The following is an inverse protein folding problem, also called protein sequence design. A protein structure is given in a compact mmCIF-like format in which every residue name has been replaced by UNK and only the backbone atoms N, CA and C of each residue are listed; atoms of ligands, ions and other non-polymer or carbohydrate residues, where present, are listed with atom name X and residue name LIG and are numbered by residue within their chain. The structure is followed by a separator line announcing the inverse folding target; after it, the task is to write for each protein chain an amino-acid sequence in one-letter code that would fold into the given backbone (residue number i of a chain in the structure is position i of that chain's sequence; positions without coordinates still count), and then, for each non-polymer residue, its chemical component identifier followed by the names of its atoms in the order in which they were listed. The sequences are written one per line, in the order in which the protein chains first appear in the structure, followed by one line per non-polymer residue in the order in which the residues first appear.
data_IF_354680067411
#
_entry.id   IF_354680067411
#
_cell.length_a   1.000
_cell.length_b   1.000
_cell.length_c   1.000
_cell.angle_alpha   90.00
_cell.angle_beta   90.00
_cell.angle_gamma   90.00
#
_symmetry.space_group_name_H-M   'P 1'
#
loop_
_entity.id
_entity.type
_entity.pdbx_description
1 polymer ?
#
# COMPACT_ATOMS: atom_id res chain seq x y z
N UNK A 1 -11.79 30.79 -20.34
CA UNK A 1 -12.83 29.74 -19.73
C UNK A 1 -12.47 29.25 -18.76
N UNK A 2 -13.12 28.92 -17.22
CA UNK A 2 -12.67 28.57 -16.05
C UNK A 2 -13.15 27.29 -16.21
N UNK A 3 -12.12 26.17 -15.84
CA UNK A 3 -12.25 25.13 -15.95
C UNK A 3 -12.71 24.13 -14.97
N UNK A 4 -13.33 23.05 -14.86
CA UNK A 4 -14.19 22.63 -13.89
C UNK A 4 -13.52 21.74 -13.31
N UNK A 5 -13.52 21.28 -12.14
CA UNK A 5 -12.91 20.97 -10.51
C UNK A 5 -12.54 19.42 -11.33
N UNK A 6 -11.04 19.08 -11.02
CA UNK A 6 -11.14 17.25 -11.42
C UNK A 6 -11.85 16.80 -10.50
N UNK A 7 -11.87 15.49 -11.56
CA UNK A 7 -12.96 14.79 -10.58
C UNK A 7 -11.86 13.89 -9.24
N UNK A 8 -12.98 13.01 -8.42
CA UNK A 8 -12.44 12.82 -7.59
C UNK A 8 -12.04 11.10 -8.13
N UNK A 9 -10.73 10.68 -7.43
CA UNK A 9 -10.66 8.93 -7.65
C UNK A 9 -11.17 8.27 -6.51
N UNK A 10 -12.01 7.72 -6.11
CA UNK A 10 -12.64 7.18 -5.39
C UNK A 10 -12.01 6.50 -4.21
N UNK A 11 -11.69 5.29 -4.35
CA UNK A 11 -10.68 4.25 -4.31
C UNK A 11 -9.29 4.86 -3.35
N UNK A 12 -8.44 6.15 -4.04
CA UNK A 12 -7.54 6.27 -3.85
C UNK A 12 -7.09 6.23 -2.40
N UNK A 13 -5.72 5.66 -2.24
CA UNK A 13 -5.32 5.54 -1.22
C UNK A 13 -4.71 7.38 -0.89
N UNK A 14 -5.09 8.64 0.22
CA UNK A 14 -4.69 9.59 0.38
C UNK A 14 -3.12 9.93 0.10
N UNK A 15 -3.28 11.48 -0.26
CA UNK A 15 -1.37 11.93 0.24
C UNK A 15 -0.80 11.96 0.93
N UNK A 16 -0.01 10.71 1.94
CA UNK A 16 0.50 11.03 2.86
C UNK A 16 1.69 12.12 2.50
N UNK A 17 1.66 13.46 3.11
CA UNK A 17 2.16 14.00 3.40
C UNK A 17 2.88 13.93 5.40
N UNK A 18 3.83 12.96 5.56
CA UNK A 18 4.43 13.53 6.36
C UNK A 18 5.20 14.45 6.71
N UNK A 19 5.01 15.76 7.69
CA UNK A 19 5.86 16.64 7.66
C UNK A 19 7.26 16.35 7.35
N UNK A 20 7.98 15.61 7.90
CA UNK A 20 9.31 15.12 8.24
C UNK A 20 9.81 13.92 7.36
N UNK A 21 8.94 13.60 5.99
CA UNK A 21 9.11 12.09 5.11
C UNK A 21 9.74 12.91 3.86
N UNK A 22 10.45 12.00 3.15
CA UNK A 22 10.64 11.90 1.37
C UNK A 22 9.06 11.65 1.10
N UNK A 23 9.18 12.81 0.12
CA UNK A 23 7.57 12.71 -1.12
C UNK A 23 7.66 11.07 -1.58
N UNK A 24 6.50 11.01 -1.36
CA UNK A 24 6.04 9.91 -2.62
C UNK A 24 6.11 10.49 -3.45
N UNK A 25 6.20 9.80 -4.60
CA UNK A 25 5.95 10.13 -6.44
C UNK A 25 4.70 9.82 -6.41
N UNK A 26 4.26 8.95 -5.59
CA UNK A 26 2.74 8.37 -6.08
C UNK A 26 1.97 9.59 -5.74
N UNK A 27 0.70 9.95 -6.95
CA UNK A 27 -0.23 10.66 -6.42
C UNK A 27 -1.80 10.13 -6.68
N UNK A 28 -2.57 9.62 -5.78
CA UNK A 28 -3.69 9.14 -5.61
C UNK A 28 -4.01 7.30 -6.09
N UNK A 29 -2.77 7.02 -5.18
CA UNK A 29 -2.27 5.61 -5.62
C UNK A 29 -3.66 4.78 -4.98
N UNK A 30 -3.49 4.08 -6.52
CA UNK A 30 -4.89 2.88 -5.84
C UNK A 30 -4.03 1.24 -5.70
N UNK A 31 -4.80 1.76 -4.19
CA UNK A 31 -4.60 0.13 -3.97
C UNK A 31 -4.78 -1.36 -4.80
N UNK A 32 -3.90 -2.08 -4.74
CA UNK A 32 -3.78 -3.21 -5.71
C UNK A 32 -5.18 -4.32 -5.52
N UNK A 33 -5.88 -3.94 -4.66
CA UNK A 33 -7.75 -4.40 -4.81
C UNK A 33 -8.29 -3.82 -5.89
N UNK A 34 -8.30 -2.29 -5.26
CA UNK A 34 -8.93 -1.13 -6.29
C UNK A 34 -8.32 -1.74 -8.09
N UNK A 35 -7.63 -2.15 -8.34
CA UNK A 35 -6.90 -2.71 -9.70
C UNK A 35 -7.85 -3.71 -10.45
N UNK A 36 -8.59 -4.51 -9.89
CA UNK A 36 -9.12 -5.58 -10.11
C UNK A 36 -10.73 -5.47 -10.61
N UNK A 37 -11.24 -4.10 -10.15
CA UNK A 37 -12.56 -3.68 -10.72
C UNK A 37 -12.48 -2.58 -11.36
N UNK A 38 -13.83 -2.22 -12.33
CA UNK A 38 -13.65 -0.82 -12.80
C UNK A 38 -14.03 0.30 -11.76
N UNK A 39 -13.09 1.70 -12.08
CA UNK A 39 -12.59 2.46 -11.06
C UNK A 39 -13.84 3.28 -11.01
N UNK A 40 -14.12 3.39 -9.52
CA UNK A 40 -15.18 4.21 -9.02
C UNK A 40 -14.70 6.17 -9.07
N UNK A 41 -15.26 6.78 -10.42
CA UNK A 41 -15.28 8.16 -10.26
C UNK A 41 -16.12 9.16 -9.58
N UNK A 42 -15.46 10.37 -9.39
CA UNK A 42 -16.85 10.82 -8.67
C UNK A 42 -16.73 12.33 -9.59
N UNK A 43 -17.62 13.43 -9.83
CA UNK A 43 -17.67 14.49 -9.93
C UNK A 43 -18.55 15.55 -8.81
N UNK A 44 -18.01 16.21 -8.20
CA UNK A 44 -18.18 16.86 -6.85
C UNK A 44 -19.11 18.18 -7.47
N UNK A 45 -19.61 18.80 -8.71
CA UNK A 45 -19.79 20.07 -8.35
C UNK A 45 -20.34 19.95 -9.95
N UNK A 46 -21.85 20.58 -10.07
CA UNK A 46 -22.27 21.12 -11.47
C UNK A 46 -21.18 21.87 -12.32
N UNK A 47 -21.36 22.08 -13.65
CA UNK A 47 -20.83 22.51 -14.45
C UNK A 47 -22.00 23.58 -14.90
N UNK A 48 -21.90 24.91 -15.39
CA UNK A 48 -22.71 25.61 -15.64
C UNK A 48 -23.68 24.89 -17.05
N UNK A 49 -25.35 25.55 -16.26
CA UNK A 49 -26.36 24.95 -17.62
C UNK A 49 -26.23 23.40 -17.75
N UNK A 50 -26.32 22.60 -16.58
CA UNK A 50 -26.29 21.23 -16.57
C UNK A 50 -27.48 20.93 -16.55
N UNK A 51 -27.62 19.37 -17.58
CA UNK A 51 -29.14 19.37 -17.75
C UNK A 51 -29.98 19.53 -16.66
N UNK A 52 -31.47 20.16 -17.20
CA UNK A 52 -32.50 19.54 -15.88
C UNK A 52 -33.18 19.33 -17.19
N UNK A 53 -34.89 19.15 -16.10
CA UNK A 53 -35.92 18.13 -16.68
C UNK A 53 -36.24 18.24 -18.37
N UNK A 54 -35.85 17.00 -19.39
CA UNK A 54 -36.04 16.99 -20.77
C UNK A 54 -34.83 17.24 -21.60
N UNK A 55 -33.50 17.85 -20.63
CA UNK A 55 -32.39 18.28 -21.29
C UNK A 55 -31.63 16.91 -21.65
N UNK A 56 -30.40 17.41 -22.27
CA UNK A 56 -29.47 16.12 -22.25
C UNK A 56 -28.28 16.65 -22.02
N UNK A 57 -27.12 15.88 -21.54
CA UNK A 57 -25.37 16.61 -21.33
C UNK A 57 -25.25 15.48 -22.25
N UNK A 58 -23.82 15.49 -22.90
CA UNK A 58 -22.85 14.37 -23.05
C UNK A 58 -21.60 14.31 -22.82
N UNK A 59 -20.72 13.24 -21.72
CA UNK A 59 -20.11 13.61 -20.85
C UNK A 59 -19.24 12.53 -21.71
N UNK A 60 -17.98 13.22 -21.97
CA UNK A 60 -16.64 12.48 -22.28
C UNK A 60 -15.69 12.07 -21.43
N UNK A 61 -15.03 10.82 -21.23
CA UNK A 61 -13.81 10.81 -20.15
C UNK A 61 -12.91 10.20 -20.91
N UNK A 62 -11.88 11.20 -20.67
CA UNK A 62 -10.32 10.83 -21.41
C UNK A 62 -9.53 10.23 -20.14
N UNK A 63 -8.68 9.79 -20.90
CA UNK A 63 -7.34 8.98 -19.84
C UNK A 63 -6.03 9.24 -20.77
N UNK A 64 -5.00 9.76 -20.17
CA UNK A 64 -3.96 9.84 -20.32
C UNK A 64 -3.12 8.84 -19.91
N UNK A 65 -2.98 7.60 -20.89
CA UNK A 65 -2.11 6.32 -20.13
C UNK A 65 -0.84 6.81 -19.92
N UNK A 66 -0.02 5.30 -18.98
CA UNK A 66 1.27 5.52 -18.96
C UNK A 66 2.16 5.49 -19.73
N UNK A 67 3.51 6.79 -20.17
CA UNK A 67 4.10 7.00 -21.36
C UNK A 67 3.38 7.37 -22.09
N UNK A 68 2.26 8.10 -22.43
CA UNK A 68 1.78 8.54 -23.43
C UNK A 68 1.98 10.10 -23.71
N UNK A 69 1.25 10.60 -24.68
CA UNK A 69 1.54 11.92 -25.11
C UNK A 69 0.05 12.67 -25.18
N UNK A 70 -0.77 11.61 -25.51
CA UNK A 70 -2.32 11.91 -26.10
C UNK A 70 -3.56 11.28 -25.18
N UNK A 71 -3.62 11.95 -25.04
CA UNK A 71 -5.38 11.67 -24.38
C UNK A 71 -6.16 10.87 -25.39
N UNK A 72 -6.87 9.79 -25.06
CA UNK A 72 -7.70 8.74 -24.93
C UNK A 72 -9.22 8.76 -24.97
N UNK A 73 -10.17 8.95 -25.80
CA UNK A 73 -11.50 8.83 -25.02
C UNK A 73 -12.33 7.54 -24.75
N UNK A 74 -11.88 7.36 -23.76
CA UNK A 74 -12.70 5.80 -22.88
C UNK A 74 -13.98 5.79 -23.03
N UNK A 75 -14.45 6.66 -22.49
CA UNK A 75 -16.22 6.34 -22.02
C UNK A 75 -17.00 7.87 -22.58
N UNK A 76 -18.00 7.36 -23.16
CA UNK A 76 -19.21 8.47 -23.63
C UNK A 76 -20.32 8.28 -23.21
N UNK A 77 -21.06 9.17 -22.23
CA UNK A 77 -21.96 8.60 -21.30
C UNK A 77 -23.05 10.14 -21.55
N UNK A 78 -24.64 10.05 -22.17
CA UNK A 78 -25.30 10.74 -22.23
C UNK A 78 -26.75 10.56 -21.16
N UNK A 79 -26.09 11.89 -20.52
CA UNK A 79 -27.04 12.54 -19.05
C UNK A 79 -27.68 12.92 -19.64
N UNK A 80 -29.49 12.15 -19.35
CA UNK A 80 -30.67 12.81 -19.76
C UNK A 80 -31.68 13.46 -18.35
N UNK A 81 -32.52 14.55 -18.42
CA UNK A 81 -32.66 14.70 -17.30
C UNK A 81 -32.31 15.52 -16.52
N UNK A 82 -32.99 15.55 -15.29
CA UNK A 82 -31.91 16.66 -13.84
C UNK A 82 -30.70 15.43 -13.49
N UNK A 83 -29.56 15.95 -13.82
CA UNK A 83 -27.98 15.69 -13.78
C UNK A 83 -27.84 15.90 -12.01
N UNK A 84 -27.91 14.80 -11.20
CA UNK A 84 -27.92 15.10 -9.59
C UNK A 84 -26.37 14.82 -9.22
N UNK A 85 -25.52 15.74 -8.08
CA UNK A 85 -24.37 15.46 -7.78
C UNK A 85 -24.05 15.28 -6.11
N UNK A 86 -23.12 14.87 -5.79
CA UNK A 86 -22.16 14.20 -6.36
C UNK A 86 -22.41 13.01 -7.54
N UNK A 87 -22.01 12.88 -8.19
CA UNK A 87 -22.45 12.40 -9.79
C UNK A 87 -21.12 11.33 -9.91
N UNK A 88 -21.21 10.04 -9.89
CA UNK A 88 -20.60 8.35 -10.17
C UNK A 88 -20.52 8.04 -11.42
N UNK A 89 -19.03 7.96 -11.83
CA UNK A 89 -18.81 7.75 -13.19
C UNK A 89 -17.71 6.27 -13.02
N UNK A 90 -17.50 5.40 -13.83
CA UNK A 90 -16.95 4.03 -13.60
C UNK A 90 -15.22 4.43 -15.42
N UNK A 91 -14.56 4.17 -14.50
CA UNK A 91 -13.80 3.59 -15.63
C UNK A 91 -13.16 1.84 -15.83
N UNK A 92 -13.35 1.77 -16.90
CA UNK A 92 -13.37 -0.06 -17.10
C UNK A 92 -11.82 -0.30 -16.62
N UNK A 93 -11.79 -1.27 -15.81
CA UNK A 93 -10.31 -2.11 -15.51
C UNK A 93 -9.34 -2.02 -16.25
N UNK A 94 -9.52 -2.48 -17.58
CA UNK A 94 -8.46 -2.67 -18.74
C UNK A 94 -7.80 -1.27 -18.36
N UNK A 95 -8.42 0.34 -18.07
CA UNK A 95 -7.81 1.24 -18.83
C UNK A 95 -6.37 1.44 -17.44
N UNK A 96 -6.34 0.17 -16.04
CA UNK A 96 -5.74 0.89 -15.31
C UNK A 96 -4.47 0.13 -15.29
N UNK A 97 -3.92 0.70 -16.20
CA UNK A 97 -1.95 0.10 -16.39
C UNK A 97 -1.08 0.76 -16.02
N UNK A 98 0.12 0.22 -15.59
CA UNK A 98 0.95 0.03 -14.63
C UNK A 98 1.69 1.71 -14.95
N UNK A 99 1.86 2.60 -14.25
CA UNK A 99 2.42 4.01 -13.46
C UNK A 99 1.70 4.50 -13.49
N UNK A 100 1.85 5.86 -13.93
CA UNK A 100 0.88 7.18 -13.83
C UNK A 100 0.12 7.38 -14.96
N UNK A 101 -0.89 7.92 -14.49
CA UNK A 101 -2.04 8.00 -15.74
C UNK A 101 -2.81 9.63 -15.04
N UNK A 102 -3.80 10.19 -16.18
CA UNK A 102 -4.47 11.25 -15.90
C UNK A 102 -5.57 11.35 -16.32
N UNK A 103 -6.58 11.30 -15.50
CA UNK A 103 -8.12 11.58 -16.00
C UNK A 103 -8.52 13.17 -16.27
N UNK A 104 -9.31 13.73 -17.20
CA UNK A 104 -10.27 14.44 -17.11
C UNK A 104 -11.54 13.84 -17.81
N UNK A 105 -12.69 15.05 -17.34
CA UNK A 105 -14.02 14.51 -18.62
C UNK A 105 -14.37 15.98 -18.97
N UNK A 106 -15.13 16.08 -20.06
CA UNK A 106 -15.74 17.55 -20.61
C UNK A 106 -17.13 17.01 -21.10
N UNK A 107 -17.78 17.91 -20.66
CA UNK A 107 -19.37 18.03 -21.24
C UNK A 107 -19.83 19.19 -22.50
N UNK A 108 -20.79 18.52 -23.20
CA UNK A 108 -20.95 19.53 -24.38
C UNK A 108 -22.21 19.24 -23.85
N UNK A 109 -23.26 20.73 -23.07
CA UNK A 109 -24.88 20.76 -23.10
C UNK A 109 -25.49 20.67 -24.39
N UNK A 110 -26.32 20.76 -23.96
CA UNK A 110 -27.82 20.30 -24.87
C UNK A 110 -28.00 22.16 -26.04
N UNK A 111 -27.77 22.99 -25.21
CA UNK A 111 -27.30 24.23 -25.95
C UNK A 111 -26.43 24.72 -26.76
N UNK A 112 -24.86 23.23 -26.41
CA UNK A 112 -23.61 23.15 -27.25
C UNK A 112 -22.73 23.62 -26.49
N UNK A 113 -22.83 24.63 -25.43
CA UNK A 113 -21.70 24.85 -24.67
C UNK A 113 -20.81 23.79 -23.78
N UNK A 114 -19.55 23.74 -23.97
CA UNK A 114 -18.47 23.02 -23.39
C UNK A 114 -17.65 23.45 -22.65
N UNK A 115 -17.53 22.49 -21.30
CA UNK A 115 -17.08 22.61 -20.24
C UNK A 115 -16.02 21.20 -20.40
N UNK A 116 -14.21 21.45 -20.20
CA UNK A 116 -13.78 20.55 -19.48
C UNK A 116 -13.18 20.92 -18.07
N UNK A 117 -12.70 19.45 -17.49
CA UNK A 117 -12.02 19.67 -16.33
C UNK A 117 -10.86 19.57 -16.24
N UNK A 118 -10.21 19.88 -14.68
CA UNK A 118 -8.60 20.11 -14.59
C UNK A 118 -8.49 18.32 -14.79
N UNK A 119 -7.33 18.17 -15.08
CA UNK A 119 -6.91 16.33 -14.94
C UNK A 119 -6.34 16.19 -13.58
N UNK A 120 -6.53 14.80 -13.02
CA UNK A 120 -6.54 14.28 -12.07
C UNK A 120 -5.48 13.41 -12.48
N UNK A 121 -4.27 13.24 -11.43
CA UNK A 121 -2.99 12.43 -11.73
C UNK A 121 -3.70 10.91 -10.96
N UNK A 122 -3.55 10.07 -11.13
CA UNK A 122 -3.56 8.42 -10.36
C UNK A 122 -2.24 8.03 -10.32
N UNK A 123 -1.83 6.67 -10.03
CA UNK A 123 -0.72 6.10 -9.57
C UNK A 123 -1.29 4.56 -9.37
N UNK A 124 -1.37 3.48 -10.58
CA UNK A 124 -0.83 2.38 -10.43
C UNK A 124 0.25 1.59 -9.91
N UNK A 125 0.61 1.26 -9.07
CA UNK A 125 1.38 -0.24 -8.94
C UNK A 125 1.31 -1.20 -8.45
N UNK A 126 1.84 -2.30 -9.77
CA UNK A 126 2.15 -3.53 -9.63
C UNK A 126 2.95 -4.07 -9.33
N UNK A 127 4.25 -3.34 -8.86
CA UNK A 127 5.41 -3.90 -9.01
C UNK A 127 5.77 -4.83 -7.63
N UNK A 128 5.81 -6.23 -7.49
CA UNK A 128 6.29 -6.68 -6.27
C UNK A 128 7.65 -6.53 -5.96
N UNK A 129 8.08 -6.24 -4.65
CA UNK A 129 8.80 -5.73 -4.09
C UNK A 129 9.82 -6.89 -4.32
N UNK A 130 11.60 -6.49 -4.83
CA UNK A 130 12.58 -7.84 -4.75
C UNK A 130 12.17 -7.96 -6.15
N UNK A 131 11.41 -7.47 -7.33
CA UNK A 131 10.97 -8.39 -8.51
C UNK A 131 10.00 -9.66 -8.14
N UNK A 132 9.52 -10.08 -6.97
CA UNK A 132 9.17 -11.62 -6.71
C UNK A 132 10.21 -11.98 -6.30
N UNK A 133 11.10 -11.97 -6.08
CA UNK A 133 12.20 -12.62 -5.20
C UNK A 133 11.63 -13.13 -4.08
N UNK A 134 12.29 -13.95 -3.16
CA UNK A 134 11.94 -14.69 -1.97
C UNK A 134 12.88 -13.25 -0.99
N UNK A 135 12.44 -13.31 -0.25
CA UNK A 135 13.31 -12.27 0.54
C UNK A 135 14.28 -13.40 1.71
N UNK A 136 15.33 -12.51 2.10
CA UNK A 136 16.47 -13.23 2.79
C UNK A 136 15.73 -13.22 4.13
N UNK A 137 16.52 -14.27 5.16
CA UNK A 137 16.23 -14.66 6.41
C UNK A 137 16.46 -13.25 7.26
N UNK A 138 15.61 -13.26 8.01
CA UNK A 138 15.50 -11.45 8.96
C UNK A 138 16.82 -12.15 10.37
N UNK A 139 17.64 -11.15 10.34
CA UNK A 139 18.61 -11.36 11.08
C UNK A 139 17.81 -10.97 12.53
N UNK A 140 17.99 -11.98 13.85
CA UNK A 140 17.74 -12.09 15.11
C UNK A 140 19.11 -12.46 15.69
N UNK A 141 18.63 -12.11 17.36
CA UNK A 141 19.39 -12.79 18.29
C UNK A 141 20.07 -13.81 18.06
N UNK A 142 21.73 -14.55 17.96
CA UNK A 142 21.81 -16.01 17.68
C UNK A 142 21.11 -16.43 18.93
N UNK A 143 21.02 -16.11 20.43
CA UNK A 143 20.29 -16.45 21.90
C UNK A 143 18.84 -17.27 21.41
N UNK A 144 18.37 -16.79 20.26
CA UNK A 144 17.01 -16.99 20.06
C UNK A 144 16.92 -18.69 19.31
N UNK A 145 17.78 -18.53 18.63
CA UNK A 145 17.92 -19.83 17.81
C UNK A 145 18.67 -20.96 18.66
N UNK A 146 19.79 -20.81 18.89
CA UNK A 146 20.86 -21.66 19.26
C UNK A 146 21.05 -21.45 21.02
N UNK A 147 20.49 -20.50 21.71
CA UNK A 147 20.54 -20.21 23.20
C UNK A 147 19.49 -20.31 23.77
N UNK A 148 18.78 -19.83 25.23
CA UNK A 148 17.92 -20.01 26.07
C UNK A 148 16.66 -19.66 25.16
N UNK A 149 16.55 -19.10 23.56
CA UNK A 149 15.33 -18.96 23.38
C UNK A 149 14.80 -17.19 23.52
N UNK A 150 13.53 -16.87 23.39
CA UNK A 150 12.32 -15.43 23.74
C UNK A 150 12.24 -16.35 25.45
N UNK A 151 12.87 -15.68 26.43
CA UNK A 151 12.42 -16.30 28.40
C UNK A 151 11.99 -14.53 28.77
N UNK A 152 11.69 -14.81 30.13
CA UNK A 152 11.43 -13.54 30.48
C UNK A 152 12.31 -12.80 30.79
N UNK A 153 13.87 -13.47 31.31
CA UNK A 153 14.80 -11.96 31.13
C UNK A 153 15.42 -11.87 30.32
N UNK A 154 15.37 -12.87 28.71
CA UNK A 154 15.48 -11.99 27.86
C UNK A 154 14.56 -10.94 27.17
N UNK A 155 13.47 -10.85 27.32
CA UNK A 155 12.42 -9.76 27.10
C UNK A 155 12.59 -8.70 27.97
N UNK A 156 12.92 -8.98 29.45
CA UNK A 156 13.43 -7.37 30.34
C UNK A 156 14.48 -7.15 29.95
N UNK A 157 15.51 -7.66 29.68
CA UNK A 157 16.65 -6.97 28.98
C UNK A 157 16.54 -6.66 27.48
N UNK A 158 15.41 -6.96 26.54
CA UNK A 158 15.50 -6.23 25.51
C UNK A 158 14.13 -5.16 25.52
N UNK A 159 13.89 -4.45 26.83
CA UNK A 159 12.62 -3.68 27.14
C UNK A 159 11.15 -4.54 26.25
N UNK A 160 11.09 -5.55 27.03
CA UNK A 160 9.86 -6.43 26.45
C UNK A 160 9.38 -6.46 24.87
N UNK A 161 10.52 -6.17 24.48
CA UNK A 161 10.60 -6.63 22.72
C UNK A 161 11.64 -7.65 22.14
N UNK A 162 11.22 -8.41 20.92
CA UNK A 162 12.37 -8.99 20.04
C UNK A 162 12.74 -8.11 19.30
N UNK A 163 14.07 -7.77 19.05
CA UNK A 163 13.94 -6.94 17.59
C UNK A 163 14.34 -8.06 16.56
N UNK A 164 13.87 -7.47 15.64
CA UNK A 164 13.75 -7.95 14.13
C UNK A 164 14.36 -7.34 13.14
N UNK A 165 15.55 -7.98 12.59
CA UNK A 165 16.31 -6.71 11.81
C UNK A 165 16.22 -7.27 10.31
N UNK A 166 15.45 -6.58 9.57
CA UNK A 166 15.36 -6.80 8.22
C UNK A 166 16.45 -6.13 7.33
N UNK A 167 17.32 -7.08 6.66
CA UNK A 167 18.62 -6.46 6.42
C UNK A 167 17.96 -5.46 4.92
N UNK A 168 18.87 -4.84 4.64
CA UNK A 168 18.91 -3.52 3.02
C UNK A 168 18.53 -4.95 2.01
N UNK A 169 17.60 -4.50 1.37
CA UNK A 169 17.63 -5.35 0.00
C UNK A 169 17.34 -4.35 -1.25
N UNK A 170 17.49 -5.10 -1.94
CA UNK A 170 17.90 -4.17 -4.08
C UNK A 170 16.34 -3.89 -4.05
N UNK A 171 16.09 -2.73 -4.25
CA UNK A 171 15.16 -1.36 -5.19
C UNK A 171 14.19 -1.43 -3.47
N UNK A 172 14.78 -1.09 -2.16
CA UNK A 172 14.18 -0.90 -1.57
C UNK A 172 13.67 0.82 -0.94
N UNK A 173 12.46 0.84 -0.96
CA UNK A 173 11.91 2.42 -1.01
C UNK A 173 11.18 2.21 0.27
N UNK A 174 11.25 3.97 0.36
CA UNK A 174 10.76 4.62 1.46
C UNK A 174 9.58 4.21 1.06
N UNK A 175 8.60 3.90 2.29
CA UNK A 175 6.68 3.30 2.39
C UNK A 175 6.47 2.10 1.65
N UNK A 176 7.36 1.15 1.95
CA UNK A 176 7.55 -0.56 1.36
C UNK A 176 7.18 -0.90 3.23
N UNK A 177 5.87 -1.89 3.26
CA UNK A 177 5.63 -2.15 4.37
C UNK A 177 6.11 -3.40 4.66
N UNK A 178 6.70 -3.96 5.86
CA UNK A 178 7.42 -4.99 6.19
C UNK A 178 6.51 -5.73 7.26
N UNK A 179 5.56 -7.10 6.94
CA UNK A 179 4.99 -7.30 7.70
C UNK A 179 5.65 -8.57 8.53
N UNK A 180 5.40 -8.62 9.79
CA UNK A 180 6.48 -9.99 10.22
C UNK A 180 5.51 -11.18 11.43
N UNK A 181 5.62 -12.45 10.81
CA UNK A 181 4.24 -13.45 11.36
C UNK A 181 5.40 -14.51 12.37
N UNK A 182 4.54 -15.14 13.29
CA UNK A 182 5.65 -16.12 14.16
C UNK A 182 5.06 -16.80 14.97
N UNK A 183 5.10 -17.83 14.65
CA UNK A 183 4.30 -19.21 15.27
C UNK A 183 4.00 -20.09 13.99
N UNK A 184 3.31 -20.27 12.81
CA UNK A 184 4.22 -21.54 11.96
C UNK A 184 3.35 -20.20 10.51
N UNK A 185 3.24 -21.64 9.39
CA UNK A 185 3.12 -21.04 8.34
C UNK A 185 1.33 -20.13 8.14
N UNK A 186 0.52 -20.20 8.94
CA UNK A 186 -0.51 -19.85 9.24
C UNK A 186 -0.77 -18.76 10.21
N UNK A 187 0.23 -18.39 10.75
CA UNK A 187 0.58 -17.57 12.15
C UNK A 187 -0.14 -15.76 11.40
N UNK A 188 -1.12 -15.38 12.22
CA UNK A 188 -1.23 -13.45 11.72
C UNK A 188 -0.03 -13.29 11.81
N UNK A 189 -0.60 -11.97 11.19
CA UNK A 189 0.83 -10.99 11.53
C UNK A 189 0.77 -10.39 12.81
N UNK A 190 2.37 -10.35 13.34
CA UNK A 190 2.14 -10.03 14.85
C UNK A 190 2.69 -8.89 15.06
N UNK A 191 3.75 -8.30 13.86
CA UNK A 191 4.25 -6.85 14.00
C UNK A 191 4.19 -6.11 12.64
N UNK A 192 4.46 -4.88 12.66
CA UNK A 192 4.55 -3.98 11.12
C UNK A 192 5.58 -3.28 11.45
N UNK A 193 5.90 -2.71 9.91
CA UNK A 193 6.81 -1.37 9.73
C UNK A 193 7.00 -1.21 8.82
N UNK A 194 7.09 0.49 8.45
CA UNK A 194 7.11 1.06 7.10
C UNK A 194 9.08 0.99 7.10
N UNK A 195 9.14 1.05 5.71
CA UNK A 195 11.00 1.14 5.40
C UNK A 195 10.75 2.81 5.38
N UNK A 196 11.78 3.17 6.21
CA UNK A 196 12.05 4.59 6.50
C UNK A 196 13.30 5.47 5.17
N UNK A 197 13.85 4.58 4.60
CA UNK A 197 15.18 4.92 4.20
C UNK A 197 15.56 3.90 2.82
N UNK A 198 15.43 4.70 1.53
CA UNK A 198 15.51 3.90 0.11
C UNK A 198 17.05 3.44 -0.17
N UNK A 199 17.05 2.72 -0.70
CA UNK A 199 17.91 2.15 -1.17
C UNK A 199 19.07 3.18 -1.99
N UNK A 200 20.64 3.31 -1.73
CA UNK A 200 21.07 4.29 -2.29
C UNK A 200 21.48 4.33 -3.68
N UNK A 201 20.96 3.25 -4.58
CA UNK A 201 21.39 2.59 -5.62
C UNK A 201 19.74 3.45 -6.54
N UNK A 202 18.86 3.58 -5.82
CA UNK A 202 17.61 4.22 -5.98
C UNK A 202 17.77 5.91 -5.90
N UNK A 203 18.43 6.44 -4.96
CA UNK A 203 18.12 7.73 -4.61
C UNK A 203 19.80 8.10 -4.34
N UNK A 204 20.67 8.72 -5.23
CA UNK A 204 22.19 9.39 -5.53
C UNK A 204 22.07 9.54 -4.22
N UNK A 205 23.35 9.36 -2.80
CA UNK A 205 23.23 10.29 -1.85
C UNK A 205 22.62 9.42 -0.30
N UNK A 206 21.95 8.57 -1.26
CA UNK A 206 21.18 8.26 0.32
C UNK A 206 21.64 6.98 0.83
N UNK A 207 21.52 7.10 2.18
CA UNK A 207 22.03 5.53 3.06
C UNK A 207 20.73 4.63 3.23
N UNK A 208 20.86 3.16 2.83
CA UNK A 208 20.15 2.51 3.24
C UNK A 208 20.47 1.74 4.38
N UNK A 209 19.30 2.08 5.46
CA UNK A 209 20.10 1.04 6.45
C UNK A 209 18.78 -0.29 7.01
N UNK A 210 19.06 -1.21 7.46
CA UNK A 210 18.55 -2.33 7.65
C UNK A 210 17.28 -1.72 8.51
N UNK A 211 15.66 -2.40 8.69
CA UNK A 211 14.57 -2.26 8.83
C UNK A 211 14.54 -3.04 10.39
N UNK A 212 14.29 -2.13 11.18
CA UNK A 212 13.91 -2.89 12.62
C UNK A 212 12.29 -3.20 12.80
N UNK A 213 12.07 -4.62 13.20
CA UNK A 213 10.65 -4.43 13.51
C UNK A 213 10.58 -5.08 14.88
N UNK A 214 9.92 -4.15 15.76
CA UNK A 214 9.94 -5.04 17.37
C UNK A 214 8.69 -5.78 17.05
N UNK A 215 9.00 -6.99 17.63
CA UNK A 215 7.97 -7.48 17.92
C UNK A 215 7.64 -7.65 19.69
N UNK A 216 6.26 -6.99 20.04
CA UNK A 216 6.18 -7.28 21.57
C UNK A 216 6.30 -8.37 22.14
N UNK A 217 6.29 -8.27 23.34
CA UNK A 217 6.07 -9.50 24.26
C UNK A 217 5.14 -10.70 24.58
N UNK A 218 3.87 -9.67 24.43
CA UNK A 218 2.18 -10.68 24.48
C UNK A 218 2.55 -11.59 23.60
N UNK A 219 3.04 -11.42 22.28
CA UNK A 219 3.89 -12.21 21.32
C UNK A 219 3.72 -13.78 21.55
N UNK A 220 4.72 -13.26 22.45
CA UNK A 220 5.95 -14.50 22.95
C UNK A 220 4.82 -15.28 24.17
N UNK A 221 4.01 -14.96 24.45
CA UNK A 221 3.21 -14.88 26.09
C UNK A 221 2.40 -15.80 25.27
N UNK A 222 1.74 -15.56 24.40
CA UNK A 222 0.48 -16.52 23.62
C UNK A 222 1.30 -17.75 22.94
N UNK A 223 2.31 -17.83 22.97
CA UNK A 223 2.81 -18.82 22.23
C UNK A 223 3.23 -20.38 22.93
N UNK A 224 3.21 -21.46 22.97
CA UNK A 224 3.51 -22.39 23.10
C UNK A 224 4.51 -22.43 23.44
N UNK A 225 5.65 -23.14 24.66
CA UNK A 225 7.18 -23.38 24.67
C UNK A 225 7.87 -24.28 23.80
N UNK A 226 8.80 -23.99 22.73
CA UNK A 226 8.99 -25.40 21.77
C UNK A 226 9.83 -24.06 20.66
N UNK A 227 9.89 -24.80 19.55
CA UNK A 227 10.11 -24.04 18.43
C UNK A 227 9.39 -23.34 17.39
N UNK A 228 9.15 -22.48 16.90
CA UNK A 228 8.65 -21.54 16.29
C UNK A 228 9.34 -21.07 14.75
N UNK A 229 8.57 -20.98 13.94
CA UNK A 229 8.81 -20.27 12.64
C UNK A 229 8.82 -18.46 12.41
N UNK A 230 9.56 -17.66 12.30
CA UNK A 230 9.23 -16.29 12.05
C UNK A 230 9.83 -16.12 10.74
N UNK A 231 9.03 -15.36 9.83
CA UNK A 231 9.06 -14.77 8.59
C UNK A 231 8.45 -13.53 8.17
N UNK A 232 8.99 -12.94 7.40
CA UNK A 232 8.37 -11.56 6.81
C UNK A 232 7.65 -11.73 5.48
N UNK A 233 6.81 -10.65 5.33
CA UNK A 233 6.46 -10.35 3.68
C UNK A 233 6.97 -8.63 3.52
N UNK A 234 7.19 -8.33 2.42
CA UNK A 234 7.78 -6.72 2.01
C UNK A 234 6.15 -6.63 1.10
N UNK A 235 5.15 -5.52 1.52
CA UNK A 235 4.40 -5.04 0.48
C UNK A 235 5.11 -3.67 -0.28
N UNK A 236 4.67 -3.16 -1.69
CA UNK A 236 4.53 -1.30 -1.61
C UNK A 236 3.44 -0.93 -1.11
N UNK A 237 3.23 0.36 -1.63
CA UNK A 237 2.20 1.12 -0.91
C UNK A 237 0.74 1.05 -1.46
N UNK A 238 0.70 0.32 -2.39
CA UNK A 238 -0.30 -0.46 -2.65
C UNK A 238 -1.02 -1.37 -2.62
N UNK A 239 -0.02 -2.40 -1.65
CA UNK A 239 -0.51 -3.97 -1.06
C UNK A 239 0.11 -4.53 -1.95
N UNK A 240 0.53 -4.84 -2.84
CA UNK A 240 1.60 -5.52 -3.61
C UNK A 240 1.96 -6.37 -2.99
N UNK A 241 2.42 -7.75 -2.44
CA UNK A 241 3.67 -8.04 -1.68
C UNK A 241 4.12 -9.39 -2.40
N UNK A 242 5.36 -9.92 -1.68
CA UNK A 242 6.22 -10.92 -1.97
C UNK A 242 5.45 -12.28 -1.15
N UNK A 243 6.20 -13.04 -1.64
CA UNK A 243 5.85 -14.49 -0.90
C UNK A 243 6.69 -14.20 0.32
N UNK A 244 6.93 -15.31 1.68
CA UNK A 244 7.10 -15.20 2.28
C UNK A 244 8.49 -15.51 2.58
N UNK A 245 9.45 -14.45 3.33
CA UNK A 245 10.79 -14.88 3.23
C UNK A 245 11.41 -16.15 3.96
N UNK A 246 12.74 -16.41 3.39
CA UNK A 246 13.12 -17.90 4.44
C UNK A 246 13.30 -17.41 6.02
N UNK A 247 12.21 -18.28 6.31
CA UNK A 247 12.59 -18.71 7.66
C UNK A 247 13.59 -18.66 8.59
N UNK A 248 13.26 -18.18 9.94
CA UNK A 248 14.22 -18.34 11.00
C UNK A 248 13.72 -19.41 11.98
N UNK A 249 14.42 -19.94 12.43
CA UNK A 249 13.78 -20.75 13.82
C UNK A 249 13.88 -20.03 15.22
N UNK A 250 13.11 -19.51 15.79
CA UNK A 250 13.05 -19.57 17.46
C UNK A 250 12.54 -20.16 18.18
N UNK A 251 13.45 -19.86 19.70
CA UNK A 251 12.89 -21.23 21.01
C UNK A 251 12.22 -20.07 21.54
N UNK A 252 11.20 -20.63 22.31
CA UNK A 252 10.24 -19.52 23.45
C UNK A 252 10.51 -20.56 24.30
N UNK A 253 10.23 -20.04 25.52
CA UNK A 253 10.90 -20.69 26.78
C UNK A 253 9.95 -19.68 27.76
N UNK A 254 8.66 -19.94 28.67
CA UNK A 254 7.91 -19.53 29.30
C UNK A 254 8.11 -20.47 30.47
N UNK A 255 9.61 -19.76 31.39
CA UNK A 255 9.57 -20.68 32.52
C UNK A 255 8.60 -21.20 33.44
N UNK A 256 8.64 -22.35 33.47
CA UNK A 256 7.71 -23.41 34.26
C UNK A 256 7.51 -24.63 34.32
N UNK A 257 8.01 -26.01 35.02
CA UNK A 257 8.21 -25.87 36.50
C UNK A 257 9.93 -25.95 36.85
N UNK A 258 9.98 -25.87 37.87
CA UNK A 258 10.89 -25.96 38.86
C UNK A 258 10.01 -27.26 39.66
N UNK A 259 10.16 -28.48 39.15
CA UNK A 259 9.89 -29.85 40.21
C UNK A 259 10.52 -29.76 41.18
N UNK A 260 10.10 -28.72 42.15
CA UNK A 260 10.71 -29.44 43.31
C UNK A 260 10.43 -30.62 44.06
N UNK A 261 10.92 -31.73 43.77
CA UNK A 261 11.31 -32.93 44.45
C UNK A 261 11.51 -32.72 45.81
N UNK A 262 10.65 -32.81 46.53
CA UNK A 262 11.02 -32.71 48.14
C UNK A 262 10.74 -33.58 48.54
N UNK A 263 12.16 -34.62 48.55
CA UNK A 263 12.41 -35.53 49.43
C UNK A 263 11.29 -35.57 51.12
#
# INVERSE_FOLDING_TARGET
MDKLPPLKVFHALGRHRDEDGPYYAEENLLPNWATQSDLLLQILRPWPGSAVGGEKDTLQLWILKPGRQLYERVETLVLEGLVTFPRFITLGKEHLEEGISKLKFDVETEVGDFYESEAVTFTVDKQVPLNGQTPVKAVIDEELTYGEGVTKAYLKAHCYMVPVVIPVYEGQTTGHQITVFCGGPDAPPVAVAVVRTPDPLNVPGGQAFPTVVPIPDYVFFSLANGTHVLFYRIANRAGVQTVDSKGVFIIVKHSGKKTTNKT
#
